data_IF_119380992999
#
_entry.id   IF_119380992999
#
_cell.length_a   1.000
_cell.length_b   1.000
_cell.length_c   1.000
_cell.angle_alpha   90.00
_cell.angle_beta   90.00
_cell.angle_gamma   90.00
#
_symmetry.space_group_name_H-M   'P 1'
#
loop_
_entity.id
_entity.type
_entity.pdbx_description
1 polymer ?
#
# COMPACT_ATOMS: atom_id res chain seq x y z
N UNK A 1 2.30 14.07 -29.38
CA UNK A 1 3.12 12.32 -29.01
C UNK A 1 2.83 11.76 -27.73
N UNK A 2 1.99 10.75 -27.59
CA UNK A 2 2.24 9.79 -26.18
C UNK A 2 4.34 10.09 -25.84
N UNK A 3 4.59 10.54 -24.65
CA UNK A 3 6.01 10.11 -24.63
C UNK A 3 6.02 8.86 -23.73
N UNK A 4 6.90 7.80 -24.54
CA UNK A 4 6.76 6.63 -24.28
C UNK A 4 7.79 6.32 -22.95
N UNK A 5 7.46 5.12 -22.26
CA UNK A 5 7.49 5.03 -20.68
C UNK A 5 8.02 3.80 -20.76
N UNK A 6 9.03 3.35 -20.22
CA UNK A 6 9.82 1.90 -19.66
C UNK A 6 8.77 1.84 -17.99
N UNK A 7 8.01 0.06 -18.34
CA UNK A 7 7.53 -0.04 -17.50
C UNK A 7 8.19 -0.65 -16.32
N UNK A 8 7.82 -1.03 -14.42
CA UNK A 8 8.37 -1.34 -14.20
C UNK A 8 8.61 -2.94 -13.64
N UNK A 9 7.47 -3.31 -14.75
CA UNK A 9 7.19 -4.91 -14.13
C UNK A 9 6.38 -5.03 -12.56
N UNK A 10 5.88 -3.53 -12.47
CA UNK A 10 5.30 -3.25 -10.77
C UNK A 10 4.02 -2.20 -11.47
N UNK A 11 3.02 -2.59 -11.37
CA UNK A 11 1.86 -1.95 -11.65
C UNK A 11 1.64 -0.48 -11.00
N UNK A 12 1.56 -1.01 -9.51
CA UNK A 12 1.59 -0.01 -8.20
C UNK A 12 2.86 0.69 -8.31
N UNK A 13 4.05 0.96 -8.85
CA UNK A 13 5.13 1.45 -8.79
C UNK A 13 4.87 2.41 -10.06
N UNK A 14 4.76 1.70 -11.47
CA UNK A 14 4.28 2.55 -12.69
C UNK A 14 3.14 3.42 -12.28
N UNK A 15 2.07 3.27 -10.89
CA UNK A 15 1.61 4.26 -10.74
C UNK A 15 1.69 5.15 -10.02
N UNK A 16 2.49 5.33 -9.04
CA UNK A 16 3.51 5.73 -8.68
C UNK A 16 4.52 7.22 -9.25
N UNK A 17 4.63 6.39 -10.57
CA UNK A 17 5.79 6.83 -11.39
C UNK A 17 5.06 7.83 -12.69
N UNK A 18 3.67 7.75 -12.49
CA UNK A 18 2.66 7.84 -13.61
C UNK A 18 2.96 7.68 -14.77
N UNK A 19 2.96 6.57 -15.03
CA UNK A 19 3.00 5.54 -16.10
C UNK A 19 4.50 4.90 -16.40
N UNK A 20 5.48 4.88 -15.43
CA UNK A 20 7.19 3.94 -15.42
C UNK A 20 8.00 5.30 -15.52
N UNK A 21 8.87 4.24 -15.87
CA UNK A 21 10.29 5.73 -16.32
C UNK A 21 10.28 6.20 -17.90
N UNK A 22 10.88 7.45 -18.21
CA UNK A 22 10.71 7.84 -19.47
C UNK A 22 11.82 7.06 -20.27
N UNK A 23 11.97 6.56 -21.35
CA UNK A 23 13.07 6.05 -22.29
C UNK A 23 13.79 7.15 -22.31
N UNK A 24 15.33 6.44 -22.60
CA UNK A 24 16.45 7.37 -23.02
C UNK A 24 16.94 8.49 -22.01
N UNK A 25 17.17 7.91 -20.71
CA UNK A 25 17.07 8.75 -19.08
C UNK A 25 18.00 7.87 -18.30
N UNK A 26 18.83 8.57 -18.01
CA UNK A 26 20.07 8.11 -16.67
C UNK A 26 19.34 7.98 -14.91
N UNK A 27 18.88 7.06 -14.54
CA UNK A 27 18.08 6.62 -13.51
C UNK A 27 19.43 6.19 -12.27
N UNK A 28 18.74 6.40 -10.93
CA UNK A 28 19.64 6.42 -10.16
C UNK A 28 18.41 5.31 -8.92
N UNK A 29 18.90 4.19 -8.46
CA UNK A 29 18.42 3.59 -7.59
C UNK A 29 19.22 3.34 -6.25
N UNK A 30 19.13 4.14 -5.30
CA UNK A 30 19.71 4.61 -3.98
C UNK A 30 19.08 3.36 -2.84
N UNK A 31 20.17 3.44 -1.87
CA UNK A 31 19.50 3.00 -0.40
C UNK A 31 20.34 2.27 0.06
N UNK A 32 20.44 1.67 1.20
CA UNK A 32 21.36 0.86 2.31
C UNK A 32 21.46 -0.51 1.60
N UNK A 33 22.42 -0.88 2.11
CA UNK A 33 22.61 -2.40 2.16
C UNK A 33 21.17 -3.48 2.34
N UNK A 34 20.70 -4.49 1.69
CA UNK A 34 20.09 -5.46 1.53
C UNK A 34 18.61 -4.16 1.54
N UNK A 35 17.79 -3.11 0.60
CA UNK A 35 16.71 -2.94 0.85
C UNK A 35 16.01 -3.10 -0.54
N UNK A 36 16.72 -3.67 -1.60
CA UNK A 36 16.08 -4.28 -2.51
C UNK A 36 16.29 -4.21 -3.51
N UNK A 37 17.46 -3.01 -3.90
CA UNK A 37 17.91 -2.59 -5.51
C UNK A 37 18.62 -3.58 -6.55
N UNK A 38 18.74 -4.34 -5.89
CA UNK A 38 19.43 -5.34 -7.00
C UNK A 38 17.86 -6.08 -7.27
N UNK A 39 16.84 -6.35 -7.00
CA UNK A 39 16.26 -7.14 -7.36
C UNK A 39 14.85 -6.30 -7.85
N UNK A 40 14.86 -5.10 -7.69
CA UNK A 40 14.09 -4.00 -8.78
C UNK A 40 14.74 -3.77 -9.75
N UNK A 41 15.94 -4.08 -10.07
CA UNK A 41 16.98 -3.53 -11.09
C UNK A 41 16.70 -5.17 -12.14
N UNK A 42 16.73 -6.31 -11.48
CA UNK A 42 16.52 -7.76 -11.81
C UNK A 42 14.95 -7.32 -12.55
N UNK A 43 13.66 -7.18 -11.77
CA UNK A 43 12.24 -7.08 -12.09
C UNK A 43 12.43 -5.95 -13.16
N UNK A 44 13.03 -4.79 -13.33
CA UNK A 44 13.07 -3.51 -14.50
C UNK A 44 13.30 -4.75 -15.69
N UNK A 45 14.85 -5.63 -15.96
CA UNK A 45 15.23 -5.98 -16.63
C UNK A 45 14.26 -7.17 -17.55
N UNK A 46 13.61 -8.05 -16.69
CA UNK A 46 13.09 -9.24 -16.84
C UNK A 46 11.84 -8.71 -17.57
N UNK A 47 11.11 -7.86 -16.88
CA UNK A 47 10.01 -7.48 -17.76
C UNK A 47 10.00 -6.87 -18.93
N UNK A 48 10.92 -5.81 -19.13
CA UNK A 48 11.24 -5.48 -20.56
C UNK A 48 12.04 -5.61 -21.88
N UNK A 49 13.04 -6.95 -21.31
CA UNK A 49 14.02 -7.71 -22.33
C UNK A 49 13.19 -8.24 -23.54
N UNK A 50 13.45 -7.92 -24.98
CA UNK A 50 12.55 -8.74 -25.39
C UNK A 50 13.61 -8.78 -26.37
N UNK A 51 13.33 -9.61 -28.09
CA UNK A 51 14.34 -9.58 -28.97
C UNK A 51 14.76 -8.35 -29.59
N UNK A 52 13.78 -7.36 -29.35
CA UNK A 52 13.86 -6.23 -30.30
C UNK A 52 14.50 -5.54 -29.55
N UNK A 53 14.01 -5.51 -28.04
CA UNK A 53 15.27 -4.38 -26.94
C UNK A 53 15.41 -5.34 -25.61
N UNK A 54 17.08 -5.61 -25.92
CA UNK A 54 17.43 -6.42 -25.16
C UNK A 54 17.90 -5.91 -23.91
N UNK A 55 18.17 -6.65 -23.16
CA UNK A 55 19.00 -5.66 -21.54
C UNK A 55 20.11 -6.09 -21.64
N UNK A 56 21.36 -5.35 -21.09
CA UNK A 56 22.14 -5.29 -20.54
C UNK A 56 22.48 -5.38 -18.91
N UNK A 57 22.92 -5.89 -18.53
CA UNK A 57 23.32 -6.00 -16.58
C UNK A 57 24.68 -5.88 -16.66
N UNK A 58 25.22 -4.94 -16.30
CA UNK A 58 26.88 -4.83 -16.01
C UNK A 58 26.85 -4.83 -14.33
N UNK A 59 27.61 -5.86 -13.99
CA UNK A 59 28.23 -6.46 -12.38
C UNK A 59 29.70 -5.67 -12.42
N UNK A 60 29.83 -5.46 -11.54
CA UNK A 60 30.53 -4.09 -10.89
C UNK A 60 31.81 -5.15 -9.71
N UNK A 61 31.32 -6.18 -8.62
CA UNK A 61 31.44 -7.01 -7.78
C UNK A 61 31.79 -8.41 -8.51
N UNK A 62 32.54 -9.11 -8.14
CA UNK A 62 33.11 -10.27 -8.25
C UNK A 62 31.97 -11.47 -7.83
N UNK A 63 30.81 -11.17 -7.67
CA UNK A 63 29.96 -12.25 -7.02
C UNK A 63 29.92 -12.77 -8.94
N UNK A 64 29.90 -14.27 -8.78
CA UNK A 64 30.15 -15.56 -9.61
C UNK A 64 28.58 -15.17 -10.36
N UNK A 65 28.70 -15.27 -12.17
CA UNK A 65 26.89 -15.24 -12.50
C UNK A 65 26.14 -16.29 -12.05
N UNK A 66 26.76 -17.63 -11.89
CA UNK A 66 25.64 -18.39 -11.44
C UNK A 66 25.27 -18.78 -10.23
N UNK A 67 26.00 -17.00 -9.32
CA UNK A 67 25.06 -17.13 -7.56
C UNK A 67 23.87 -16.55 -7.88
N UNK A 68 24.36 -15.23 -8.91
CA UNK A 68 23.42 -14.01 -9.49
C UNK A 68 22.28 -14.68 -9.83
N UNK A 69 22.32 -15.87 -11.10
CA UNK A 69 21.13 -16.27 -12.00
C UNK A 69 20.66 -16.98 -10.47
N UNK A 70 21.78 -18.09 -10.02
CA UNK A 70 20.59 -18.58 -8.45
C UNK A 70 19.48 -18.01 -7.78
N UNK A 71 20.01 -16.60 -7.44
CA UNK A 71 19.50 -15.79 -6.44
C UNK A 71 18.17 -15.28 -7.08
N UNK A 72 18.20 -14.94 -8.50
CA UNK A 72 17.28 -14.64 -9.44
C UNK A 72 15.79 -15.59 -9.76
N UNK A 73 16.48 -16.73 -9.68
CA UNK A 73 15.75 -17.83 -9.72
C UNK A 73 14.52 -18.27 -8.83
N UNK A 74 15.02 -17.63 -7.49
CA UNK A 74 13.61 -17.67 -6.37
C UNK A 74 12.45 -16.54 -6.82
N UNK A 75 12.57 -15.77 -8.06
CA UNK A 75 11.24 -14.74 -8.49
C UNK A 75 10.83 -14.68 -9.29
N UNK A 76 9.47 -15.11 -9.57
CA UNK A 76 8.41 -15.05 -10.37
C UNK A 76 8.71 -14.53 -11.88
N UNK A 77 8.88 -13.82 -11.73
CA UNK A 77 9.66 -12.29 -12.60
C UNK A 77 10.53 -13.09 -14.01
N UNK A 78 11.31 -14.16 -13.29
CA UNK A 78 12.77 -14.50 -13.45
C UNK A 78 12.41 -15.40 -14.20
N UNK A 79 12.86 -15.38 -16.25
CA UNK A 79 12.82 -16.15 -16.63
C UNK A 79 14.37 -16.86 -17.24
N UNK A 80 14.53 -17.78 -16.97
CA UNK A 80 16.28 -18.25 -17.36
C UNK A 80 16.34 -18.49 -18.93
N UNK A 81 15.10 -18.68 -19.97
CA UNK A 81 15.22 -18.80 -21.14
C UNK A 81 15.55 -17.54 -21.78
N UNK A 82 15.77 -16.39 -20.62
CA UNK A 82 16.18 -15.32 -21.48
C UNK A 82 17.72 -14.81 -21.62
N UNK A 83 18.06 -15.71 -20.65
CA UNK A 83 19.52 -15.18 -20.24
C UNK A 83 20.64 -15.67 -21.10
N UNK A 84 20.89 -14.79 -21.73
CA UNK A 84 21.96 -15.20 -23.12
C UNK A 84 21.30 -14.84 -24.32
N UNK A 85 19.68 -14.67 -24.14
CA UNK A 85 19.30 -14.90 -25.70
C UNK A 85 18.68 -13.43 -25.34
N UNK A 86 18.19 -12.44 -24.54
CA UNK A 86 17.69 -11.27 -24.20
C UNK A 86 17.77 -10.43 -23.18
N UNK A 87 18.65 -10.81 -22.27
CA UNK A 87 19.62 -10.29 -21.04
C UNK A 87 20.60 -10.70 -21.04
N UNK A 88 21.85 -9.87 -20.89
CA UNK A 88 23.23 -10.04 -21.01
C UNK A 88 23.47 -9.52 -20.00
N UNK A 89 24.09 -10.55 -19.25
CA UNK A 89 25.06 -10.38 -17.87
C UNK A 89 26.93 -10.52 -18.34
N UNK A 90 27.06 -9.30 -18.25
CA UNK A 90 28.88 -9.04 -18.23
C UNK A 90 29.61 -7.68 -17.05
N UNK A 91 30.83 -8.86 -16.83
CA UNK A 91 31.82 -8.09 -15.75
C UNK A 91 32.15 -6.89 -16.52
N UNK A 92 31.37 -5.67 -15.74
CA UNK A 92 32.26 -4.44 -15.92
C UNK A 92 33.51 -3.99 -14.94
N UNK A 93 33.33 -4.85 -13.61
CA UNK A 93 33.91 -4.98 -12.96
C UNK A 93 35.66 -5.40 -13.14
N UNK A 94 35.50 -6.46 -13.70
CA UNK A 94 36.65 -7.44 -14.53
C UNK A 94 37.53 -6.15 -15.82
N UNK A 95 36.55 -5.52 -16.46
CA UNK A 95 37.34 -4.94 -17.86
C UNK A 95 37.81 -3.56 -17.61
N UNK A 96 37.00 -2.54 -15.78
CA UNK A 96 37.61 -1.60 -15.53
C UNK A 96 39.07 -2.10 -14.87
N UNK A 97 38.99 -3.42 -13.77
CA UNK A 97 40.26 -3.66 -13.56
C UNK A 97 41.67 -3.49 -14.71
N UNK A 98 41.37 -4.36 -15.73
CA UNK A 98 42.03 -4.46 -17.06
C UNK A 98 42.32 -3.19 -17.59
N UNK A 99 41.38 -2.54 -17.92
CA UNK A 99 41.80 -1.03 -18.86
C UNK A 99 42.02 0.40 -18.15
N UNK A 100 41.10 0.31 -16.70
CA UNK A 100 41.45 1.42 -15.85
C UNK A 100 39.71 1.98 -15.59
N UNK A 101 39.56 3.03 -14.88
CA UNK A 101 38.76 3.93 -14.74
C UNK A 101 38.39 4.93 -15.89
N UNK A 102 39.50 5.21 -16.54
CA UNK A 102 39.29 6.33 -17.30
C UNK A 102 38.77 5.76 -19.00
N UNK A 103 38.90 4.54 -18.62
CA UNK A 103 38.83 3.97 -20.17
C UNK A 103 36.54 3.23 -20.23
N UNK A 104 36.46 3.75 -18.44
CA UNK A 104 35.13 3.22 -18.77
C UNK A 104 33.50 3.63 -19.76
N UNK A 105 33.84 4.62 -20.11
CA UNK A 105 32.85 5.19 -21.31
C UNK A 105 32.88 4.36 -22.52
N UNK A 106 34.64 3.97 -23.15
CA UNK A 106 34.94 3.15 -24.35
C UNK A 106 34.44 1.86 -24.11
N UNK A 107 34.55 0.99 -22.83
CA UNK A 107 34.25 -0.19 -22.65
C UNK A 107 32.53 -0.22 -22.98
N UNK A 108 31.99 0.90 -22.26
CA UNK A 108 30.26 0.64 -22.19
C UNK A 108 29.96 0.44 -23.82
N UNK A 109 30.87 1.83 -24.53
CA UNK A 109 30.32 1.97 -25.96
C UNK A 109 30.36 0.83 -26.71
N UNK A 110 31.69 0.18 -26.08
CA UNK A 110 31.90 -1.30 -27.05
C UNK A 110 30.84 -2.09 -27.02
N UNK A 111 30.13 -2.50 -25.57
CA UNK A 111 29.00 -3.44 -24.99
C UNK A 111 27.77 -2.65 -26.26
N UNK A 112 27.56 -1.82 -26.02
CA UNK A 112 26.28 -0.93 -26.40
C UNK A 112 26.61 -0.79 -27.69
N UNK A 113 27.49 -0.75 -28.55
CA UNK A 113 27.29 -0.88 -29.89
C UNK A 113 27.47 -2.83 -30.62
N UNK A 114 27.59 -3.43 -30.29
CA UNK A 114 27.80 -4.87 -29.97
C UNK A 114 26.24 -5.45 -29.89
N UNK A 115 25.99 -5.20 -28.76
CA UNK A 115 24.79 -5.92 -28.16
C UNK A 115 23.43 -4.74 -28.58
N UNK A 116 23.45 -3.94 -29.02
CA UNK A 116 22.09 -2.67 -28.58
C UNK A 116 21.14 -2.46 -27.99
N UNK A 117 21.16 -2.81 -26.52
CA UNK A 117 20.64 -2.56 -25.35
C UNK A 117 19.78 -1.59 -25.67
N UNK A 118 18.32 -1.63 -25.38
CA UNK A 118 17.58 -0.24 -24.65
C UNK A 118 17.66 -0.25 -23.64
N UNK A 119 17.72 -1.42 -22.41
CA UNK A 119 18.09 -1.09 -21.02
C UNK A 119 19.19 -1.49 -20.17
N UNK A 120 20.06 -0.42 -19.70
CA UNK A 120 20.91 -0.79 -19.14
C UNK A 120 21.07 -1.14 -17.69
N UNK A 121 21.68 -2.00 -17.11
CA UNK A 121 22.07 -1.54 -15.50
C UNK A 121 22.74 -1.85 -15.22
N UNK A 122 23.69 -0.87 -14.26
CA UNK A 122 24.90 -1.03 -14.03
C UNK A 122 24.98 -1.11 -12.24
N UNK A 123 25.42 -2.57 -11.68
CA UNK A 123 25.20 -2.72 -10.14
C UNK A 123 26.71 -3.37 -9.76
N UNK A 124 26.98 -2.45 -8.60
CA UNK A 124 26.77 -1.38 -8.26
C UNK A 124 27.93 -0.19 -8.46
N UNK A 125 27.42 0.53 -8.95
CA UNK A 125 27.78 1.91 -9.76
C UNK A 125 28.98 2.54 -8.68
N UNK A 126 27.83 3.05 -7.68
CA UNK A 126 28.91 3.48 -7.09
C UNK A 126 30.24 2.83 -6.66
N UNK A 127 30.10 1.22 -6.86
CA UNK A 127 32.03 0.91 -6.55
C UNK A 127 32.58 1.18 -7.47
N UNK A 128 32.73 1.38 -8.62
CA UNK A 128 33.05 1.90 -9.70
C UNK A 128 33.79 3.59 -9.61
N UNK A 129 32.54 4.26 -9.17
CA UNK A 129 32.71 5.82 -8.73
C UNK A 129 34.09 5.92 -7.86
N UNK A 130 34.28 5.17 -6.76
CA UNK A 130 35.14 4.77 -5.71
C UNK A 130 36.68 4.60 -6.15
N UNK A 131 36.48 4.09 -7.50
CA UNK A 131 38.16 3.96 -7.84
C UNK A 131 38.63 5.56 -8.69
N UNK A 132 37.38 6.41 -8.41
CA UNK A 132 38.11 7.59 -8.94
C UNK A 132 38.72 8.58 -7.99
N UNK A 133 40.09 8.83 -8.46
CA UNK A 133 40.74 10.05 -7.08
C UNK A 133 39.91 11.63 -6.44
N UNK A 134 39.81 11.67 -8.06
CA UNK A 134 39.81 13.16 -7.69
C UNK A 134 38.00 13.60 -8.52
N UNK A 135 37.35 14.53 -7.73
CA UNK A 135 36.08 14.79 -8.16
C UNK A 135 36.55 15.68 -9.53
N UNK A 136 37.10 16.09 -10.09
CA UNK A 136 37.56 16.32 -11.65
C UNK A 136 37.08 15.62 -12.37
N UNK A 137 37.99 14.41 -12.06
CA UNK A 137 38.25 12.99 -13.11
C UNK A 137 36.74 12.80 -12.91
N UNK A 138 36.13 12.39 -12.29
CA UNK A 138 34.91 11.68 -11.76
C UNK A 138 33.46 12.58 -12.42
N UNK A 139 33.46 13.73 -12.35
CA UNK A 139 32.93 14.23 -13.33
C UNK A 139 32.80 14.43 -15.16
N UNK A 140 34.29 13.92 -15.32
CA UNK A 140 34.49 14.15 -16.83
C UNK A 140 34.04 12.39 -17.31
N UNK A 141 34.28 11.65 -16.31
CA UNK A 141 34.01 9.97 -16.72
C UNK A 141 32.17 9.90 -16.77
N UNK A 142 31.87 10.55 -15.67
CA UNK A 142 30.82 10.67 -15.83
C UNK A 142 30.14 10.98 -16.63
N UNK A 143 30.39 12.37 -17.44
CA UNK A 143 29.96 13.22 -18.35
C UNK A 143 30.01 12.28 -19.85
N UNK A 144 31.25 11.58 -19.80
CA UNK A 144 31.31 10.99 -21.13
C UNK A 144 30.61 9.73 -20.88
N UNK A 145 30.73 9.19 -19.78
CA UNK A 145 29.53 7.69 -19.64
C UNK A 145 27.89 8.63 -20.52
N UNK A 146 27.60 9.37 -19.94
CA UNK A 146 26.49 10.14 -19.84
C UNK A 146 26.31 10.07 -21.43
N UNK A 147 27.34 10.73 -22.59
CA UNK A 147 26.75 11.31 -23.44
C UNK A 147 27.28 10.13 -24.52
N UNK A 148 27.87 8.89 -23.90
CA UNK A 148 27.76 7.64 -24.59
C UNK A 148 25.97 6.80 -24.69
N UNK A 149 25.74 7.00 -23.09
CA UNK A 149 24.04 6.29 -23.28
C UNK A 149 23.25 7.25 -23.65
N UNK A 150 23.65 8.51 -23.84
CA UNK A 150 22.67 8.84 -24.47
C UNK A 150 22.67 9.09 -25.68
N UNK A 151 23.67 8.57 -26.71
CA UNK A 151 23.78 8.83 -28.15
C UNK A 151 23.37 7.56 -28.70
N UNK A 152 23.32 6.53 -28.01
CA UNK A 152 22.89 4.97 -27.99
C UNK A 152 21.27 5.03 -27.90
N UNK A 153 20.64 5.91 -27.08
CA UNK A 153 19.15 5.80 -26.54
C UNK A 153 18.68 4.88 -25.87
N UNK A 154 19.99 4.35 -24.73
CA UNK A 154 19.95 3.55 -23.66
C UNK A 154 18.82 4.50 -22.62
N UNK A 155 18.16 3.51 -22.37
CA UNK A 155 17.34 3.76 -20.63
C UNK A 155 18.16 3.23 -19.40
N UNK A 156 19.12 3.58 -18.93
CA UNK A 156 20.20 3.40 -18.24
C UNK A 156 19.56 3.14 -16.46
N UNK A 157 20.15 2.86 -15.17
CA UNK A 157 20.06 2.35 -13.56
C UNK A 157 21.57 2.53 -13.52
N UNK A 158 21.49 3.41 -12.40
CA UNK A 158 22.85 3.48 -11.67
C UNK A 158 22.50 2.77 -10.57
N UNK A 159 23.00 1.76 -9.86
CA UNK A 159 22.68 0.89 -8.61
C UNK A 159 23.64 1.35 -7.72
N UNK A 160 23.63 2.04 -6.75
CA UNK A 160 24.57 2.19 -5.43
C UNK A 160 23.99 1.96 -4.26
N UNK A 161 24.74 2.39 -3.43
CA UNK A 161 24.45 2.22 -1.52
C UNK A 161 24.69 3.94 -1.49
N UNK A 162 23.97 4.13 -1.86
CA UNK A 162 24.10 6.11 -0.94
C UNK A 162 23.07 6.88 -0.19
N UNK A 163 23.46 7.24 0.62
CA UNK A 163 22.55 7.89 1.94
C UNK A 163 22.11 9.44 1.45
N UNK A 164 20.83 10.04 1.79
CA UNK A 164 20.54 11.35 0.96
C UNK A 164 21.35 12.41 1.82
N UNK A 165 22.40 12.46 2.29
CA UNK A 165 23.38 14.01 2.20
C UNK A 165 24.10 13.79 1.01
N UNK A 166 24.63 12.47 0.28
CA UNK A 166 25.75 11.98 -0.36
C UNK A 166 24.89 12.75 -1.92
N UNK A 167 23.43 12.91 -2.44
CA UNK A 167 22.62 13.06 -3.58
C UNK A 167 22.84 14.57 -3.44
N UNK A 168 23.22 15.81 -2.58
CA UNK A 168 23.72 17.12 -2.83
C UNK A 168 25.38 17.27 -3.51
N UNK A 169 25.81 16.27 -3.41
CA UNK A 169 27.46 16.45 -3.41
C UNK A 169 28.10 15.68 -4.52
N UNK A 170 27.58 14.40 -4.78
CA UNK A 170 28.11 13.42 -5.79
C UNK A 170 27.53 14.10 -7.50
N UNK A 171 28.17 14.32 -8.46
CA UNK A 171 27.68 14.17 -9.74
C UNK A 171 26.88 13.31 -10.51
N UNK A 172 26.73 11.85 -9.88
CA UNK A 172 26.35 10.92 -10.85
C UNK A 172 24.46 11.30 -10.56
N UNK A 173 24.56 12.37 -9.25
CA UNK A 173 22.78 12.54 -8.99
C UNK A 173 22.62 14.36 -9.99
N UNK A 174 23.29 15.21 -10.36
CA UNK A 174 23.02 15.85 -10.72
C UNK A 174 22.81 15.84 -12.39
N UNK A 175 23.55 14.85 -13.08
CA UNK A 175 22.64 14.19 -14.35
C UNK A 175 21.92 13.21 -14.79
N UNK A 176 21.37 12.55 -13.58
CA UNK A 176 20.33 11.72 -13.18
C UNK A 176 19.16 12.46 -13.50
N UNK A 177 18.23 11.78 -14.12
CA UNK A 177 16.67 12.02 -14.68
C UNK A 177 15.83 11.60 -13.57
N UNK A 178 15.66 10.24 -13.32
CA UNK A 178 15.14 10.13 -11.70
C UNK A 178 16.35 9.43 -10.72
N UNK A 179 15.64 9.90 -9.81
CA UNK A 179 16.09 9.35 -8.54
C UNK A 179 15.14 8.45 -7.77
N UNK A 180 15.62 6.94 -7.36
CA UNK A 180 14.47 6.27 -6.78
C UNK A 180 15.51 6.38 -5.32
N UNK A 181 14.85 6.35 -3.90
CA UNK A 181 15.49 5.93 -2.41
C UNK A 181 14.46 4.78 -2.02
N UNK A 182 15.40 3.97 -1.94
CA UNK A 182 15.14 2.80 -1.02
C UNK A 182 15.48 2.55 0.74
N UNK A 183 14.43 2.73 1.40
CA UNK A 183 14.78 2.65 3.08
C UNK A 183 13.87 1.79 3.58
N UNK A 184 14.93 1.18 4.81
CA UNK A 184 14.87 0.32 5.55
C UNK A 184 14.75 0.76 7.38
N UNK A 185 13.26 0.88 7.47
CA UNK A 185 13.15 1.35 8.56
C UNK A 185 12.82 0.52 9.85
N UNK A 186 13.39 0.61 10.71
CA UNK A 186 13.25 -0.12 12.06
C UNK A 186 12.46 0.29 12.98
N UNK A 187 11.56 -0.22 13.69
CA UNK A 187 10.72 0.51 14.85
C UNK A 187 10.79 -1.47 15.98
N UNK A 188 11.01 -0.83 16.87
CA UNK A 188 11.10 -2.02 17.61
C UNK A 188 11.79 -2.94 17.00
N UNK A 189 11.35 -4.26 17.02
CA UNK A 189 11.47 -5.97 16.34
C UNK A 189 11.03 -5.42 14.95
N UNK A 190 10.15 -4.62 14.73
CA UNK A 190 9.13 -4.67 13.04
C UNK A 190 10.58 -3.67 12.41
N UNK A 191 10.45 -4.14 10.96
CA UNK A 191 11.47 -3.48 9.56
C UNK A 191 10.11 -3.69 8.75
N UNK A 192 10.12 -2.52 7.89
CA UNK A 192 9.69 -2.47 7.36
C UNK A 192 10.08 -1.43 5.94
N UNK A 193 9.83 -1.48 4.87
CA UNK A 193 10.73 -1.31 3.51
C UNK A 193 9.93 -0.04 3.00
N UNK A 194 10.38 1.15 2.19
CA UNK A 194 10.08 2.34 2.12
C UNK A 194 10.61 2.67 0.59
N UNK A 195 9.72 3.22 -0.14
CA UNK A 195 10.08 3.67 -1.62
C UNK A 195 9.59 5.72 -1.76
N UNK A 196 11.03 6.02 -2.17
CA UNK A 196 10.56 7.70 -2.15
C UNK A 196 10.99 7.75 -3.19
N UNK A 197 10.55 8.49 -4.49
CA UNK A 197 10.94 9.29 -5.64
C UNK A 197 11.30 10.73 -5.78
N UNK A 198 12.63 10.95 -5.13
CA UNK A 198 13.31 11.64 -4.83
C UNK A 198 13.57 13.08 -6.19
N UNK A 199 13.46 12.59 -7.47
CA UNK A 199 14.00 13.15 -8.58
C UNK A 199 12.94 12.66 -9.94
N UNK A 200 11.96 13.12 -10.40
CA UNK A 200 11.62 12.74 -11.67
C UNK A 200 11.59 13.84 -12.83
N UNK A 201 12.52 14.15 -13.86
CA UNK A 201 12.35 15.39 -14.58
C UNK A 201 11.16 14.61 -16.23
N UNK A 202 10.54 15.73 -16.24
CA UNK A 202 9.76 15.56 -17.23
C UNK A 202 8.41 15.11 -16.85
N UNK A 203 8.31 14.42 -15.77
CA UNK A 203 7.02 13.45 -15.35
C UNK A 203 6.45 13.87 -14.17
N UNK A 204 5.45 14.02 -13.47
CA UNK A 204 4.85 14.08 -11.88
C UNK A 204 5.29 12.76 -11.14
N UNK A 205 5.36 12.65 -10.16
CA UNK A 205 5.21 11.34 -9.38
C UNK A 205 4.32 11.45 -8.00
N UNK A 206 3.93 10.62 -7.46
CA UNK A 206 3.28 10.61 -6.42
C UNK A 206 4.44 10.82 -5.61
N UNK A 207 3.78 11.77 -4.17
CA UNK A 207 4.59 12.22 -3.41
C UNK A 207 4.41 11.43 -2.05
N UNK A 208 6.12 11.58 -1.48
CA UNK A 208 5.86 10.46 -0.28
C UNK A 208 6.62 9.31 0.24
N UNK A 209 6.95 8.69 1.16
CA UNK A 209 7.25 7.05 1.45
C UNK A 209 5.76 6.35 0.82
N UNK A 210 6.30 5.14 -0.37
CA UNK A 210 5.30 4.01 -0.41
C UNK A 210 5.88 2.75 0.46
N UNK A 211 5.00 2.40 0.97
CA UNK A 211 5.47 1.03 1.58
C UNK A 211 5.65 -0.17 0.43
N UNK A 212 6.64 -0.96 0.75
CA UNK A 212 7.06 -2.34 0.11
C UNK A 212 7.36 -3.20 0.79
N UNK A 213 7.17 -4.77 -0.11
CA UNK A 213 7.55 -6.11 0.46
C UNK A 213 7.96 -6.76 -0.57
N UNK A 214 9.10 -7.35 0.07
CA UNK A 214 10.09 -8.66 -1.13
C UNK A 214 9.57 -9.79 -1.01
N UNK A 215 8.65 -10.17 -1.71
CA UNK A 215 7.83 -11.54 -1.74
C UNK A 215 9.02 -12.48 -2.89
N UNK A 216 8.01 -13.72 -3.39
CA UNK A 216 8.31 -14.40 -4.87
C UNK A 216 7.94 -13.69 -5.83
N UNK A 217 7.00 -12.75 -5.65
CA UNK A 217 6.77 -11.75 -6.62
C UNK A 217 7.69 -10.58 -7.23
N UNK A 218 8.99 -10.96 -6.28
CA UNK A 218 9.59 -9.83 -6.63
C UNK A 218 9.45 -8.59 -5.26
N UNK A 219 9.45 -7.24 -5.75
CA UNK A 219 9.39 -5.95 -4.97
C UNK A 219 7.83 -5.17 -5.03
N UNK A 220 7.17 -5.89 -4.09
CA UNK A 220 5.72 -5.54 -4.31
C UNK A 220 5.43 -3.97 -3.68
N UNK A 221 4.91 -3.02 -4.51
CA UNK A 221 4.61 -1.53 -3.61
C UNK A 221 3.41 -1.55 -3.63
N UNK A 222 3.44 -0.87 -2.41
CA UNK A 222 1.79 -0.11 -2.21
C UNK A 222 2.05 1.53 -1.60
N UNK A 223 1.00 1.87 -2.78
CA UNK A 223 1.09 3.16 -3.15
C UNK A 223 0.42 3.90 -1.43
N UNK A 224 1.58 4.88 -1.25
CA UNK A 224 1.02 5.86 -0.20
C UNK A 224 -0.44 6.46 -0.19
N UNK A 225 -1.06 6.18 0.57
CA UNK A 225 -2.86 6.38 -0.07
C UNK A 225 -3.09 8.23 0.23
N UNK A 226 -3.24 8.63 -0.89
CA UNK A 226 -3.42 9.86 -0.61
C UNK A 226 -4.60 10.33 -1.10
N UNK A 227 -4.93 11.53 -0.58
CA UNK A 227 -6.76 11.96 -0.55
C UNK A 227 -6.89 12.01 -2.19
N UNK A 228 -8.12 11.61 -2.65
CA UNK A 228 -8.42 11.52 -4.10
C UNK A 228 -9.05 12.75 -4.29
N UNK A 229 -8.62 13.05 -5.74
CA UNK A 229 -8.44 14.82 -6.53
C UNK A 229 -10.33 14.31 -6.45
N UNK A 230 -10.29 15.61 -5.57
CA UNK A 230 -12.15 15.99 -5.47
C UNK A 230 -12.47 16.35 -6.27
N UNK A 231 -13.26 15.41 -7.82
CA UNK A 231 -13.87 15.83 -8.37
C UNK A 231 -15.22 16.47 -8.13
N UNK A 232 -15.24 17.80 -8.66
CA UNK A 232 -17.15 18.65 -7.77
C UNK A 232 -18.10 17.86 -8.54
N UNK A 233 -17.89 16.57 -8.16
CA UNK A 233 -19.26 15.47 -8.88
C UNK A 233 -19.19 14.89 -7.61
N UNK A 234 -19.68 15.23 -6.13
CA UNK A 234 -20.30 14.40 -5.32
C UNK A 234 -21.46 13.62 -5.68
N UNK A 235 -21.69 12.83 -6.04
CA UNK A 235 -23.46 12.49 -6.08
C UNK A 235 -23.59 11.80 -4.85
N UNK A 236 -24.49 13.20 -4.28
CA UNK A 236 -25.08 12.52 -3.05
C UNK A 236 -25.99 11.37 -2.96
N UNK A 237 -25.99 10.48 -2.34
CA UNK A 237 -26.93 9.38 -2.31
C UNK A 237 -27.76 9.19 -1.55
N UNK A 238 -28.94 9.69 -2.04
CA UNK A 238 -30.20 9.72 -0.86
C UNK A 238 -30.60 9.23 -0.13
N UNK A 239 -30.03 7.45 -0.76
CA UNK A 239 -31.02 6.27 -0.22
C UNK A 239 -30.20 6.09 1.34
N UNK A 240 -30.94 5.59 1.79
CA UNK A 240 -30.21 4.89 3.32
C UNK A 240 -29.93 3.45 3.67
N UNK A 241 -29.08 3.48 4.18
CA UNK A 241 -28.12 1.73 4.17
C UNK A 241 -28.47 1.26 5.74
N UNK A 242 -29.31 0.38 5.93
CA UNK A 242 -29.85 -0.35 7.41
C UNK A 242 -29.04 -0.89 7.83
N UNK A 243 -28.75 -1.11 8.98
CA UNK A 243 -27.82 -1.46 9.63
C UNK A 243 -28.03 -3.34 10.04
N UNK A 244 -29.38 -3.87 9.67
CA UNK A 244 -29.77 -4.90 10.16
C UNK A 244 -30.25 -5.74 11.15
N UNK A 245 -30.43 -4.03 12.26
CA UNK A 245 -30.56 -3.97 13.62
C UNK A 245 -31.95 -2.62 13.79
N UNK A 246 -32.93 -3.49 13.94
CA UNK A 246 -34.36 -2.46 13.87
C UNK A 246 -34.26 -1.23 14.81
N UNK A 247 -33.90 -1.50 15.94
CA UNK A 247 -34.01 -0.93 17.06
C UNK A 247 -32.79 0.12 16.66
N UNK A 248 -32.14 -0.44 15.90
CA UNK A 248 -30.95 0.89 15.33
C UNK A 248 -30.86 1.69 14.46
N UNK A 249 -31.71 1.06 13.60
CA UNK A 249 -32.12 2.01 12.56
C UNK A 249 -33.15 2.45 12.44
N UNK A 250 -34.35 2.74 13.84
CA UNK A 250 -35.70 3.36 14.06
C UNK A 250 -34.41 4.65 15.13
N UNK A 251 -33.60 4.22 15.61
CA UNK A 251 -32.35 5.39 16.29
C UNK A 251 -32.23 6.37 15.09
N UNK A 252 -31.75 6.30 14.11
CA UNK A 252 -31.21 6.81 12.67
C UNK A 252 -31.78 7.08 11.63
N UNK A 253 -33.05 7.23 11.98
CA UNK A 253 -33.98 7.31 10.95
C UNK A 253 -34.17 6.65 9.50
N UNK A 254 -34.24 5.04 9.80
CA UNK A 254 -33.99 3.94 8.47
C UNK A 254 -32.80 3.49 8.34
N UNK A 255 -31.83 3.69 9.11
CA UNK A 255 -30.63 3.73 8.84
C UNK A 255 -29.52 4.84 8.22
N UNK A 256 -28.29 4.60 8.04
CA UNK A 256 -26.82 5.52 7.54
C UNK A 256 -26.98 6.42 6.26
N UNK A 257 -27.21 7.23 5.93
CA UNK A 257 -26.85 7.55 4.66
C UNK A 257 -25.42 7.27 3.67
N UNK A 258 -26.21 6.33 2.48
CA UNK A 258 -25.08 5.75 1.78
C UNK A 258 -23.90 6.77 1.75
N UNK A 259 -22.57 5.80 1.68
CA UNK A 259 -21.57 6.27 1.37
C UNK A 259 -21.16 7.12 2.51
N UNK A 260 -21.95 7.24 3.69
CA UNK A 260 -21.25 7.77 4.93
C UNK A 260 -20.37 6.94 5.68
N UNK A 261 -19.51 7.85 6.62
CA UNK A 261 -18.18 6.58 7.65
C UNK A 261 -19.16 6.97 8.91
N UNK A 262 -19.28 5.88 9.42
CA UNK A 262 -19.77 5.54 10.50
C UNK A 262 -18.84 4.87 11.82
N UNK A 263 -18.37 5.82 13.15
CA UNK A 263 -17.57 5.19 14.05
C UNK A 263 -18.80 4.48 15.23
N UNK A 264 -18.41 3.08 15.25
CA UNK A 264 -19.37 2.24 16.51
C UNK A 264 -17.68 2.23 18.06
N UNK A 265 -18.14 2.81 18.54
CA UNK A 265 -17.52 2.88 19.56
C UNK A 265 -17.77 2.08 20.66
N UNK A 266 -16.78 1.49 22.03
CA UNK A 266 -17.25 0.60 22.88
C UNK A 266 -16.37 -0.53 23.62
N UNK A 267 -16.27 -0.04 25.11
CA UNK A 267 -15.54 -1.49 25.39
C UNK A 267 -15.69 -2.85 25.17
N UNK A 268 -14.65 -3.73 25.55
CA UNK A 268 -14.49 -4.96 24.81
C UNK A 268 -15.96 -5.96 25.45
N UNK A 269 -16.19 -6.50 24.51
CA UNK A 269 -17.38 -7.19 24.80
C UNK A 269 -19.10 -6.53 24.81
N UNK A 270 -18.51 -5.25 24.40
CA UNK A 270 -20.27 -4.64 24.34
C UNK A 270 -20.84 -5.04 23.02
N UNK A 271 -20.58 -5.65 22.10
CA UNK A 271 -21.07 -6.65 20.82
C UNK A 271 -21.08 -5.39 19.52
N UNK A 272 -19.47 -4.70 19.13
CA UNK A 272 -19.51 -3.65 18.13
C UNK A 272 -18.79 -4.89 17.16
N UNK A 273 -18.31 -6.36 17.15
CA UNK A 273 -17.86 -7.07 16.45
C UNK A 273 -19.26 -7.71 15.88
N UNK A 274 -19.95 -7.94 16.65
CA UNK A 274 -21.46 -8.38 16.29
C UNK A 274 -22.20 -7.32 15.71
N UNK A 275 -22.28 -6.35 15.70
CA UNK A 275 -22.70 -5.34 14.80
C UNK A 275 -22.48 -5.22 13.28
N UNK A 276 -21.01 -5.29 13.64
CA UNK A 276 -20.15 -5.21 12.45
C UNK A 276 -20.72 -6.56 11.55
N UNK A 277 -20.91 -7.66 11.49
CA UNK A 277 -21.47 -8.48 11.12
C UNK A 277 -23.19 -8.66 10.75
N UNK A 278 -23.94 -8.12 11.35
CA UNK A 278 -25.07 -7.38 11.25
C UNK A 278 -24.88 -7.33 10.02
N UNK A 279 -24.76 -5.72 9.82
CA UNK A 279 -24.11 -4.54 8.81
C UNK A 279 -23.97 -5.17 7.73
N UNK A 280 -23.04 -6.23 7.39
CA UNK A 280 -22.16 -6.52 6.15
C UNK A 280 -23.44 -8.10 5.63
N UNK A 281 -23.80 -8.90 6.55
CA UNK A 281 -24.98 -9.53 6.11
C UNK A 281 -26.49 -8.82 6.05
N UNK A 282 -26.78 -7.83 6.54
CA UNK A 282 -28.18 -6.98 5.65
C UNK A 282 -27.66 -6.88 4.36
N UNK A 283 -26.56 -6.36 4.27
CA UNK A 283 -25.53 -5.91 2.64
C UNK A 283 -26.31 -7.27 1.57
N UNK A 284 -25.63 -8.45 2.28
CA UNK A 284 -25.54 -9.50 1.45
C UNK A 284 -26.98 -9.84 0.94
N UNK A 285 -27.85 -9.48 2.17
CA UNK A 285 -29.59 -9.88 2.12
C UNK A 285 -29.99 -9.16 0.81
N UNK A 286 -29.73 -7.38 1.09
CA UNK A 286 -30.31 -6.64 0.11
C UNK A 286 -29.39 -6.50 -1.31
N UNK A 287 -28.25 -7.51 -2.09
CA UNK A 287 -27.12 -7.01 -2.46
C UNK A 287 -26.56 -6.02 -2.94
N UNK A 288 -26.18 -5.92 -1.76
CA UNK A 288 -25.25 -4.33 -1.36
C UNK A 288 -23.81 -5.18 -0.76
N UNK A 289 -22.97 -5.89 -1.56
CA UNK A 289 -21.93 -6.41 -1.23
C UNK A 289 -21.23 -6.29 -0.15
N UNK A 290 -20.71 -6.81 0.71
CA UNK A 290 -19.45 -5.87 1.70
C UNK A 290 -18.41 -7.05 2.01
N UNK A 291 -17.36 -6.32 2.41
CA UNK A 291 -16.22 -6.70 2.91
C UNK A 291 -16.06 -6.52 4.53
N UNK A 292 -15.80 -7.25 5.21
CA UNK A 292 -15.83 -7.54 6.81
C UNK A 292 -13.73 -7.62 6.86
N UNK A 293 -13.46 -6.48 7.12
CA UNK A 293 -11.74 -6.56 7.35
C UNK A 293 -11.65 -6.68 8.80
N UNK A 294 -10.97 -8.07 9.11
CA UNK A 294 -10.94 -8.24 10.68
C UNK A 294 -9.13 -8.23 10.56
N UNK A 295 -8.84 -8.29 12.31
CA UNK A 295 -7.80 -8.23 12.83
C UNK A 295 -6.78 -9.36 13.64
N UNK A 296 -8.11 -9.56 14.58
CA UNK A 296 -8.00 -10.28 15.61
C UNK A 296 -8.67 -11.48 15.48
N UNK A 297 -9.48 -11.26 15.33
CA UNK A 297 -10.49 -12.73 15.04
C UNK A 297 -10.47 -13.09 13.33
N UNK A 298 -9.91 -14.54 13.42
CA UNK A 298 -10.08 -15.22 11.95
C UNK A 298 -10.70 -15.25 11.49
N UNK A 299 -11.25 -15.89 10.29
CA UNK A 299 -12.45 -16.44 9.42
C UNK A 299 -13.27 -17.26 10.02
N UNK A 300 -12.62 -18.74 10.82
CA UNK A 300 -13.26 -19.63 11.62
C UNK A 300 -13.71 -19.14 12.97
N UNK A 301 -13.21 -17.96 13.38
CA UNK A 301 -13.67 -17.39 14.37
C UNK A 301 -14.94 -16.91 14.50
N UNK A 302 -14.85 -15.92 13.51
CA UNK A 302 -16.19 -15.15 13.03
C UNK A 302 -17.10 -16.02 12.53
N UNK A 303 -16.93 -17.17 11.70
CA UNK A 303 -17.77 -18.11 11.78
C UNK A 303 -18.59 -18.68 12.64
N UNK A 304 -17.72 -19.42 13.66
CA UNK A 304 -18.40 -19.53 15.05
C UNK A 304 -19.13 -18.68 15.59
N UNK A 305 -19.44 -17.83 15.74
CA UNK A 305 -19.93 -16.17 15.63
C UNK A 305 -21.32 -16.68 14.96
N UNK A 306 -21.14 -16.47 14.32
CA UNK A 306 -22.18 -16.34 13.18
C UNK A 306 -23.51 -17.02 12.84
N UNK A 307 -23.00 -18.84 13.72
CA UNK A 307 -23.61 -19.84 14.02
C UNK A 307 -24.14 -19.84 14.80
N UNK A 308 -23.89 -19.10 16.40
CA UNK A 308 -24.44 -18.78 17.40
C UNK A 308 -25.69 -18.31 17.20
N UNK A 309 -25.85 -17.45 16.19
CA UNK A 309 -26.88 -16.61 15.66
C UNK A 309 -27.76 -17.26 14.56
N UNK A 310 -27.98 -18.57 14.59
CA UNK A 310 -28.38 -19.48 13.01
C UNK A 310 -28.37 -18.74 12.19
N UNK A 311 -26.79 -18.15 11.57
CA UNK A 311 -26.47 -18.03 10.23
C UNK A 311 -25.71 -18.89 9.65
N UNK A 312 -26.16 -19.03 8.70
CA UNK A 312 -25.23 -19.94 7.39
C UNK A 312 -24.12 -19.18 7.12
N UNK A 313 -22.67 -19.14 7.75
CA UNK A 313 -21.69 -18.24 7.22
C UNK A 313 -21.13 -19.74 5.43
N UNK A 314 -21.20 -20.39 5.72
CA UNK A 314 -20.75 -20.94 4.56
C UNK A 314 -21.84 -20.86 3.23
N UNK A 315 -23.03 -20.66 3.87
CA UNK A 315 -23.92 -20.46 2.04
C UNK A 315 -23.85 -18.28 1.84
N UNK A 316 -23.47 -17.71 3.52
CA UNK A 316 -22.92 -16.22 2.97
C UNK A 316 -21.91 -16.14 1.83
N UNK A 317 -20.72 -16.71 2.65
CA UNK A 317 -19.24 -16.91 1.51
C UNK A 317 -18.92 -17.27 0.74
N UNK A 318 -20.13 -18.13 0.50
CA UNK A 318 -20.25 -18.77 -1.19
C UNK A 318 -20.97 -17.80 -2.29
N UNK A 319 -21.75 -17.09 -1.56
CA UNK A 319 -22.52 -15.83 -2.09
C UNK A 319 -21.73 -14.81 -3.00
N UNK A 320 -20.39 -14.52 -2.67
CA UNK A 320 -19.83 -13.76 -2.90
C UNK A 320 -20.07 -11.81 -2.41
N UNK A 321 -21.23 -12.25 -1.89
CA UNK A 321 -22.07 -10.52 -1.26
C UNK A 321 -21.26 -10.76 0.28
N UNK A 322 -20.67 -11.27 0.51
CA UNK A 322 -19.97 -11.45 2.18
C UNK A 322 -18.58 -11.81 2.32
N UNK A 323 -17.74 -11.35 2.20
CA UNK A 323 -16.65 -11.96 2.30
C UNK A 323 -15.77 -11.02 3.86
N UNK A 324 -14.64 -11.83 4.28
CA UNK A 324 -13.98 -11.91 5.04
C UNK A 324 -12.74 -11.56 5.02
N UNK A 325 -11.84 -10.59 4.87
CA UNK A 325 -10.75 -10.20 5.06
C UNK A 325 -10.00 -10.39 6.11
N UNK A 326 -9.18 -11.18 6.40
CA UNK A 326 -8.31 -11.18 7.67
C UNK A 326 -6.73 -11.11 7.17
N UNK A 327 -6.08 -9.82 8.21
CA UNK A 327 -5.23 -9.57 8.09
C UNK A 327 -4.51 -9.34 10.05
N UNK A 328 -3.73 -10.39 9.92
CA UNK A 328 -2.43 -10.68 11.04
C UNK A 328 -2.20 -8.92 11.74
N UNK A 329 -2.43 -8.53 12.73
CA UNK A 329 -2.13 -7.54 13.13
C UNK A 329 -0.32 -7.08 13.41
N UNK A 330 0.36 -8.07 13.17
CA UNK A 330 1.90 -8.70 14.10
C UNK A 330 2.81 -7.79 12.56
N UNK A 331 2.63 -7.68 11.52
CA UNK A 331 3.40 -7.46 11.20
C UNK A 331 2.66 -6.56 9.30
N UNK A 332 1.42 -6.12 10.00
CA UNK A 332 0.80 -5.47 9.00
C UNK A 332 1.11 -4.14 8.37
N UNK A 333 1.08 -3.37 7.22
CA UNK A 333 1.43 -2.25 6.79
C UNK A 333 -0.03 -1.57 6.72
N UNK A 334 -0.11 -0.23 6.89
CA UNK A 334 -1.66 0.29 6.61
C UNK A 334 -1.88 0.49 4.75
N UNK A 335 -0.81 0.76 4.22
CA UNK A 335 -1.04 0.55 2.63
C UNK A 335 -1.50 -0.20 2.31
N UNK A 336 -0.42 -1.44 2.54
CA UNK A 336 -1.13 -2.95 2.06
C UNK A 336 -2.87 -3.20 2.23
N UNK A 337 -3.41 -3.20 3.25
CA UNK A 337 -4.66 -2.86 3.29
C UNK A 337 -5.73 -1.99 2.63
N UNK A 338 -5.32 -1.28 2.39
CA UNK A 338 -5.78 -0.16 1.29
C UNK A 338 -5.73 -0.49 -0.18
N UNK A 339 -4.99 -0.71 -0.35
CA UNK A 339 -4.71 -1.23 -1.79
C UNK A 339 -5.43 -2.44 -2.02
N UNK A 340 -5.26 -3.25 -1.28
CA UNK A 340 -6.32 -4.35 -1.00
C UNK A 340 -7.70 -4.46 -1.05
N UNK A 341 -8.50 -3.76 -0.38
CA UNK A 341 -9.73 -3.35 -0.28
C UNK A 341 -10.02 -2.34 -1.74
N UNK A 342 -9.06 -1.55 -2.18
CA UNK A 342 -9.53 -0.52 -3.02
C UNK A 342 -9.45 -1.65 -4.53
N UNK A 343 -8.97 -2.99 -4.42
CA UNK A 343 -9.01 -3.24 -5.88
C UNK A 343 -10.43 -4.23 -5.66
N UNK A 344 -10.77 -4.81 -4.51
CA UNK A 344 -12.06 -5.25 -4.30
C UNK A 344 -13.43 -4.16 -4.36
N UNK A 345 -13.18 -3.01 -3.81
CA UNK A 345 -13.98 -1.80 -4.61
C UNK A 345 -14.16 -1.73 -5.86
N UNK A 346 -12.78 -1.70 -6.88
CA UNK A 346 -12.60 -1.31 -8.02
C UNK A 346 -13.41 -2.22 -8.64
N UNK A 347 -13.26 -3.13 -8.57
CA UNK A 347 -13.90 -4.68 -9.76
C UNK A 347 -15.58 -4.52 -9.61
N UNK A 348 -16.14 -3.28 -8.43
CA UNK A 348 -17.39 -2.61 -8.66
C UNK A 348 -18.61 -3.48 -7.71
N UNK A 349 -18.15 -4.18 -6.39
CA UNK A 349 -18.87 -4.91 -6.35
C UNK A 349 -19.28 -4.68 -5.06
N UNK A 350 -18.45 -3.84 -4.27
CA UNK A 350 -18.69 -3.55 -2.70
C UNK A 350 -19.16 -2.30 -2.57
N UNK A 351 -20.02 -2.33 -1.74
CA UNK A 351 -20.96 -1.39 -1.20
C UNK A 351 -20.85 -1.39 0.19
N UNK A 352 -20.44 -2.04 1.60
CA UNK A 352 -20.68 -2.06 2.45
C UNK A 352 -18.91 -2.33 2.66
N UNK A 353 -18.30 -1.62 4.04
CA UNK A 353 -16.90 -2.03 4.28
C UNK A 353 -16.89 -2.14 6.17
N UNK A 354 -16.65 -2.81 6.80
CA UNK A 354 -16.45 -3.05 7.91
C UNK A 354 -14.72 -3.19 8.61
N UNK A 355 -14.37 -1.87 9.61
CA UNK A 355 -12.87 -2.16 9.84
C UNK A 355 -13.20 -2.46 11.36
N UNK A 356 -12.73 -4.01 11.46
CA UNK A 356 -12.46 -4.50 13.02
C UNK A 356 -11.02 -4.80 13.78
N UNK A 357 -10.48 -3.98 14.04
CA UNK A 357 -10.78 -2.42 14.81
C UNK A 357 -9.73 -1.49 13.95
N UNK A 358 -10.37 -0.02 14.14
CA UNK A 358 -9.35 0.67 13.62
C UNK A 358 -7.66 0.90 14.18
N UNK A 359 -7.86 0.53 15.86
CA UNK A 359 -6.87 0.57 16.86
C UNK A 359 -5.60 -0.30 16.63
N UNK A 360 -6.18 -1.81 15.61
CA UNK A 360 -5.25 -2.05 14.92
C UNK A 360 -4.11 -1.66 14.06
N UNK A 361 -4.51 -0.90 13.28
CA UNK A 361 -4.58 -0.34 12.05
C UNK A 361 -3.37 0.98 12.61
N UNK A 362 -4.29 1.51 13.85
CA UNK A 362 -3.22 2.71 14.58
C UNK A 362 -2.17 1.92 15.32
N UNK A 363 -1.79 0.58 15.86
CA UNK A 363 -0.72 0.50 16.32
C UNK A 363 0.20 -0.32 15.46
N UNK A 364 -0.08 -0.83 14.22
CA UNK A 364 0.42 -0.48 12.93
C UNK A 364 1.55 0.26 12.55
N UNK A 365 1.01 1.53 12.72
CA UNK A 365 1.44 2.79 11.94
C UNK A 365 2.58 3.68 13.67
N UNK A 366 4.06 3.97 13.33
CA UNK A 366 4.53 4.20 14.16
C UNK A 366 4.30 5.79 14.43
N UNK A 367 3.97 6.39 13.27
CA UNK A 367 3.52 7.88 13.19
C UNK A 367 2.35 8.02 13.17
N UNK A 368 1.49 9.17 14.31
CA UNK A 368 0.44 9.22 14.51
C UNK A 368 -0.22 10.31 13.82
N UNK A 369 0.21 10.83 12.85
CA UNK A 369 0.04 12.38 11.63
C UNK A 369 -0.35 10.73 10.38
N UNK A 370 0.45 10.39 10.12
CA UNK A 370 0.50 9.60 9.12
C UNK A 370 -1.02 8.63 8.94
N UNK A 371 -1.09 8.12 10.49
CA UNK A 371 -2.41 7.58 11.02
C UNK A 371 -3.59 7.88 10.92
N UNK A 372 -3.52 9.61 11.08
CA UNK A 372 -4.48 10.41 10.53
C UNK A 372 -5.04 10.64 9.29
N UNK A 373 -3.94 11.18 8.91
CA UNK A 373 -3.85 11.47 7.22
C UNK A 373 -4.37 9.87 6.67
N UNK A 374 -3.69 9.13 6.56
CA UNK A 374 -4.52 7.50 6.41
C UNK A 374 -5.79 7.27 6.44
N UNK A 375 -6.27 7.95 8.03
CA UNK A 375 -7.53 7.74 7.98
C UNK A 375 -8.77 8.36 7.12
N UNK A 376 -8.12 9.55 7.25
CA UNK A 376 -9.04 10.61 6.32
C UNK A 376 -8.94 10.21 4.74
N UNK A 377 -7.91 10.05 4.06
CA UNK A 377 -7.78 9.51 3.10
C UNK A 377 -8.73 8.50 2.62
N UNK A 378 -8.14 7.16 3.19
CA UNK A 378 -9.13 6.02 3.71
C UNK A 378 -10.69 6.48 3.24
N UNK A 379 -11.04 7.60 4.46
CA UNK A 379 -12.80 8.02 3.99
C UNK A 379 -13.73 8.57 3.30
N UNK A 380 -12.79 9.32 2.73
CA UNK A 380 -13.51 10.12 1.53
C UNK A 380 -13.08 9.86 0.15
N UNK A 381 -12.02 8.09 0.38
CA UNK A 381 -12.09 7.64 -0.70
C UNK A 381 -13.48 6.70 -0.85
N UNK A 382 -13.67 5.98 0.10
CA UNK A 382 -14.94 5.40 0.34
C UNK A 382 -16.37 6.39 0.12
N UNK A 383 -16.23 7.66 0.49
CA UNK A 383 -17.45 8.73 0.28
C UNK A 383 -17.41 8.60 -1.64
N UNK A 384 -16.33 8.67 -2.07
CA UNK A 384 -16.09 9.39 -3.41
C UNK A 384 -16.95 7.62 -4.27
N UNK A 385 -16.78 6.79 -3.62
CA UNK A 385 -16.97 5.43 -4.20
C UNK A 385 -18.67 4.80 -3.83
N UNK A 386 -19.25 5.65 -2.77
CA UNK A 386 -20.44 5.68 -2.25
C UNK A 386 -20.29 4.03 -1.76
N UNK A 387 -19.44 3.55 -0.46
CA UNK A 387 -19.03 2.50 -0.05
C UNK A 387 -19.89 3.07 0.96
N UNK A 388 -20.71 2.29 1.79
CA UNK A 388 -21.00 2.90 3.65
C UNK A 388 -20.31 2.20 4.42
N UNK A 389 -19.28 2.83 5.44
CA UNK A 389 -18.14 2.16 6.25
C UNK A 389 -18.19 2.26 7.50
N UNK A 390 -18.80 1.39 8.27
CA UNK A 390 -18.20 1.22 9.36
C UNK A 390 -17.14 0.73 10.34
N UNK A 391 -16.36 1.73 10.99
CA UNK A 391 -15.22 1.73 11.96
C UNK A 391 -15.56 1.43 13.44
N UNK A 392 -14.86 0.05 13.88
CA UNK A 392 -15.02 0.12 15.20
C UNK A 392 -13.71 0.19 15.71
N UNK A 393 -14.42 0.78 17.31
CA UNK A 393 -13.14 1.13 17.51
C UNK A 393 -13.30 0.60 19.22
N UNK A 394 -12.13 0.08 19.88
CA UNK A 394 -12.25 0.22 21.46
C UNK A 394 -11.86 0.75 22.36
N UNK A 395 -13.12 1.21 23.49
CA UNK A 395 -12.57 2.16 24.04
C UNK A 395 -11.99 1.53 25.88
N UNK A 396 -11.00 1.77 26.15
CA UNK A 396 -10.43 1.18 26.79
C UNK A 396 -11.26 1.35 28.60
N UNK A 397 -12.05 2.37 28.68
CA UNK A 397 -12.94 2.36 30.00
C UNK A 397 -14.02 1.82 30.11
N UNK A 398 -14.46 1.09 30.36
CA UNK A 398 -16.05 -0.31 30.95
C UNK A 398 -16.74 0.56 31.47
N UNK A 399 -16.59 2.00 32.54
CA UNK A 399 -17.80 2.10 32.92
C UNK A 399 -17.89 3.85 33.20
N UNK A 400 -16.59 4.43 33.26
CA UNK A 400 -16.51 5.57 32.59
C UNK A 400 -17.43 6.58 31.74
N UNK A 401 -17.86 7.63 32.03
CA UNK A 401 -18.20 8.65 30.49
C UNK A 401 -17.12 8.21 29.37
N UNK A 402 -17.21 7.70 28.46
CA UNK A 402 -16.86 7.40 27.24
C UNK A 402 -16.23 8.65 26.36
N UNK A 403 -14.92 9.11 27.55
CA UNK A 403 -14.21 10.28 26.29
C UNK A 403 -13.83 9.48 24.67
N UNK A 404 -14.11 9.81 23.81
CA UNK A 404 -13.67 9.46 22.16
C UNK A 404 -12.32 10.39 22.62
N UNK A 405 -11.42 9.40 23.19
CA UNK A 405 -10.13 10.39 23.13
C UNK A 405 -9.08 10.48 21.80
N UNK A 406 -10.00 10.02 20.23
CA UNK A 406 -9.20 10.54 19.45
C UNK A 406 -10.39 11.59 18.97
N UNK A 407 -9.92 12.37 19.35
CA UNK A 407 -11.35 14.10 18.40
C UNK A 407 -10.69 13.78 16.82
N UNK A 408 -9.87 13.45 15.97
CA UNK A 408 -10.05 13.28 14.94
C UNK A 408 -10.56 12.04 14.06
N UNK A 409 -10.55 10.99 14.76
CA UNK A 409 -11.42 10.14 14.28
C UNK A 409 -12.79 10.24 14.22
N UNK A 410 -13.32 11.30 15.58
CA UNK A 410 -14.32 11.60 15.52
C UNK A 410 -15.13 12.41 14.49
N UNK A 411 -14.12 13.84 14.32
CA UNK A 411 -14.45 14.55 13.87
C UNK A 411 -14.82 14.25 12.40
N UNK A 412 -13.59 13.14 11.85
CA UNK A 412 -13.87 11.92 10.30
C UNK A 412 -15.16 11.21 10.05
N UNK A 413 -15.73 11.05 10.91
CA UNK A 413 -16.88 10.27 11.02
C UNK A 413 -18.21 10.95 10.70
N UNK A 414 -19.23 10.72 9.81
CA UNK A 414 -20.11 11.56 9.74
C UNK A 414 -21.35 10.63 10.97
N UNK A 415 -21.49 9.81 11.44
CA UNK A 415 -21.99 8.70 12.29
C UNK A 415 -21.33 8.54 14.03
N UNK A 416 -22.07 8.27 15.02
CA UNK A 416 -21.21 7.95 15.85
C UNK A 416 -22.26 7.22 16.79
N UNK A 417 -21.90 5.72 17.05
CA UNK A 417 -22.78 5.01 18.04
C UNK A 417 -21.57 4.37 18.97
N UNK A 418 -22.39 4.97 19.96
CA UNK A 418 -21.13 4.44 21.31
C UNK A 418 -22.32 3.06 22.23
N UNK A 419 -21.27 2.55 22.28
CA UNK A 419 -21.45 1.14 23.51
C UNK A 419 -21.00 1.44 24.40
N UNK A 420 -21.71 1.51 25.85
CA UNK A 420 -21.09 1.07 26.77
C UNK A 420 -21.88 0.09 27.89
N UNK A 421 -21.51 -0.59 29.29
CA UNK A 421 -22.33 -0.90 30.45
C UNK A 421 -22.43 0.12 31.23
N UNK A 422 -23.38 -0.28 31.73
CA UNK A 422 -24.47 0.02 33.12
C UNK A 422 -24.01 -0.63 34.16
N UNK A 423 -23.20 0.06 35.20
CA UNK A 423 -23.40 -0.43 36.87
C UNK A 423 -24.22 -0.58 37.66
N UNK A 424 -24.49 -1.54 37.65
CA UNK A 424 -25.89 -2.65 38.54
C UNK A 424 -25.48 -3.45 39.36
N UNK A 425 -26.38 -4.25 39.59
CA UNK A 425 -26.24 -5.96 39.99
C UNK A 425 -26.61 -6.42 39.02
N UNK A 426 -26.72 -6.99 38.05
CA UNK A 426 -26.33 -7.40 36.93
C UNK A 426 -25.88 -6.12 35.67
N UNK A 427 -24.63 -6.44 34.62
CA UNK A 427 -23.76 -5.27 33.87
C UNK A 427 -24.67 -5.61 32.73
N UNK A 428 -25.48 -4.58 31.85
CA UNK A 428 -26.38 -4.21 30.83
C UNK A 428 -25.34 -3.60 30.11
N UNK A 429 -25.89 -4.14 28.62
CA UNK A 429 -25.00 -3.30 27.46
C UNK A 429 -26.14 -2.15 27.21
N UNK A 430 -25.48 -0.90 26.85
CA UNK A 430 -26.35 0.14 26.56
C UNK A 430 -25.65 0.55 25.18
N UNK A 431 -26.44 1.33 24.19
CA UNK A 431 -26.59 1.81 23.14
C UNK A 431 -26.61 3.27 23.05
N UNK A 432 -26.22 4.23 22.33
CA UNK A 432 -26.72 6.06 22.25
C UNK A 432 -26.14 6.09 20.46
N UNK A 433 -26.57 7.35 20.12
CA UNK A 433 -26.36 7.67 19.20
C UNK A 433 -26.14 9.40 19.29
N UNK A 434 -24.53 9.36 18.95
CA UNK A 434 -23.90 10.76 19.71
C UNK A 434 -24.18 11.59 18.87
N UNK A 435 -23.67 10.94 17.21
CA UNK A 435 -23.87 12.45 16.27
C UNK A 435 -24.64 11.30 14.81
N UNK A 436 -25.38 12.16 14.09
CA UNK A 436 -25.24 11.76 12.48
C UNK A 436 -25.45 12.84 11.80
N UNK A 437 -24.42 13.11 10.62
CA UNK A 437 -24.52 14.65 10.16
C UNK A 437 -25.68 14.04 8.83
N UNK A 438 -26.48 15.53 8.88
CA UNK A 438 -27.88 15.20 7.97
C UNK A 438 -28.87 14.76 8.34
N UNK A 439 -29.21 14.46 9.48
CA UNK A 439 -30.08 13.28 9.78
C UNK A 439 -30.52 13.73 11.41
N UNK A 440 -31.54 13.60 11.89
CA UNK A 440 -32.67 13.69 13.19
C UNK A 440 -31.74 12.20 13.68
N UNK A 441 -31.63 11.99 15.03
CA UNK A 441 -31.68 10.77 15.45
C UNK A 441 -32.13 10.80 16.85
N UNK A 442 -32.28 9.74 17.40
CA UNK A 442 -32.81 9.55 18.77
C UNK A 442 -31.62 9.93 19.92
N UNK A 443 -31.49 10.38 21.00
CA UNK A 443 -30.19 11.11 21.96
C UNK A 443 -30.19 10.08 23.38
N UNK A 444 -31.72 9.35 23.01
CA UNK A 444 -31.44 8.58 24.37
C UNK A 444 -30.48 7.54 24.29
N UNK A 445 -30.43 6.86 25.39
CA UNK A 445 -30.08 5.67 25.56
C UNK A 445 -30.91 4.59 25.66
N UNK A 446 -30.62 3.34 25.10
CA UNK A 446 -31.46 2.24 24.88
C UNK A 446 -30.26 0.92 24.71
N UNK A 447 -31.33 -0.44 25.59
CA UNK A 447 -30.84 -1.14 25.78
C UNK A 447 -30.05 -2.05 25.13
N UNK A 448 -29.24 -2.22 24.39
CA UNK A 448 -28.86 -3.60 24.06
C UNK A 448 -29.05 -4.87 24.28
N UNK A 449 -29.21 -6.24 23.68
CA UNK A 449 -29.15 -7.57 23.99
C UNK A 449 -29.01 -8.26 22.66
N UNK A 450 -27.70 -9.00 23.26
CA UNK A 450 -27.53 -9.92 22.11
C UNK A 450 -28.21 -10.99 23.17
N UNK A 451 -28.77 -11.96 22.00
CA UNK A 451 -29.16 -13.04 22.03
C UNK A 451 -29.07 -14.49 20.74
N UNK A 452 -29.54 -15.40 20.63
CA UNK A 452 -29.34 -16.52 19.61
C UNK A 452 -30.05 -15.77 18.40
N UNK A 453 -30.67 -14.78 18.45
CA UNK A 453 -31.22 -14.12 17.27
C UNK A 453 -30.06 -13.22 16.83
N UNK A 454 -29.59 -12.89 17.47
CA UNK A 454 -28.26 -11.45 16.85
C UNK A 454 -28.46 -10.63 18.29
N UNK A 455 -28.22 -9.19 18.03
CA UNK A 455 -28.54 -8.36 18.08
C UNK A 455 -29.83 -8.08 18.20
N UNK A 456 -29.97 -7.19 19.28
CA UNK A 456 -31.35 -6.24 19.34
C UNK A 456 -31.50 -5.02 19.88
N UNK A 457 -32.43 -3.99 19.72
CA UNK A 457 -32.20 -2.47 20.80
C UNK A 457 -33.85 -2.07 21.29
N UNK A 458 -33.65 -1.89 22.49
CA UNK A 458 -35.15 -1.40 23.13
C UNK A 458 -34.99 -0.07 23.66
N UNK A 459 -36.08 0.69 24.01
CA UNK A 459 -36.14 1.71 24.83
C UNK A 459 -35.88 1.16 26.14
N UNK A 460 -35.43 1.76 26.94
CA UNK A 460 -35.26 1.49 28.33
C UNK A 460 -36.67 2.40 29.05
N UNK A 461 -37.54 1.64 29.72
CA UNK A 461 -38.56 1.53 30.33
C UNK A 461 -38.43 2.28 31.73
#
# INVERSE_FOLDING_TARGET
MAIERLKTGNSNLDEVLHGGFLINTINVIMGAPGTGKTILAEQLVFSNATAKTPALYLTTLSEPLDKFIQHGQSYAFFDSAKVGETVFYEDLGAMVRERGIGALAEIVSEMVSHRKPRLIIIDSFKALTELIETAQERRTILFDLASVLTAYQCTSFFIGEYSGEMMTELPEFAIADSILMLLKQSTGVREQRFLRVEKLRGSASSPGMHAFNISEDGMVLFPRLLTPDVSPVYTSNPERVNTGIAGLDDMIEKGFWGGSTTLVAGPTGSGKTIIGLHFIREGAVNNEPGVYVGFQENPVQLSRVMRNFDWDPEALLESEAFELMYRSPVEMQLDSVAVELFNRVREGRVKRVVIDAIGDLKKSCADPQRFSDFMYALTQWFATKNVTCLLLYELHNLFDAPQISDEEISNMSDNIVLLNFTRGVEMARRVRVIKTRGSAHDHREHALQISDQGVSIQEIK
#
